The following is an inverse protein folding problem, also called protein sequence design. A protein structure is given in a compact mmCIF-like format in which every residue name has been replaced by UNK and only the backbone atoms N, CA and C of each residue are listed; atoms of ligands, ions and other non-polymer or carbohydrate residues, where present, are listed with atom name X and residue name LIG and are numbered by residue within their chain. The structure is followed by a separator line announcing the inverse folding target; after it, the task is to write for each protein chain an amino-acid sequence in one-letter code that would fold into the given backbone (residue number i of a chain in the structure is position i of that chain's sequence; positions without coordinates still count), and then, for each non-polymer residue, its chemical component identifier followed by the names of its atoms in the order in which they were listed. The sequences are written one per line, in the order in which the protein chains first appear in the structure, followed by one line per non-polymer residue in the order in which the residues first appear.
data_IF_938996747287
#
_entry.id   IF_938996747287
#
_cell.length_a   1.000
_cell.length_b   1.000
_cell.length_c   1.000
_cell.angle_alpha   90.00
_cell.angle_beta   90.00
_cell.angle_gamma   90.00
#
_symmetry.space_group_name_H-M   'P 1'
#
loop_
_entity.id
_entity.type
_entity.pdbx_description
1 polymer ?
#
# COMPACT_ATOMS: atom_id res chain seq x y z
N UNK A 1 12.81 18.74 -6.72
CA UNK A 1 11.78 17.63 -6.49
C UNK A 1 10.85 18.09 -5.71
N UNK A 2 9.65 17.80 -6.28
CA UNK A 2 8.42 18.07 -5.86
C UNK A 2 7.95 16.34 -5.45
N UNK A 3 7.11 16.02 -3.99
CA UNK A 3 6.40 15.36 -3.87
C UNK A 3 5.33 14.93 -3.48
N UNK A 4 4.15 13.77 -3.67
CA UNK A 4 3.07 13.55 -3.38
C UNK A 4 3.06 12.54 -2.27
N UNK A 5 2.69 12.80 -0.94
CA UNK A 5 2.64 12.05 -0.17
C UNK A 5 1.25 11.55 0.22
N UNK A 6 1.05 10.05 0.15
CA UNK A 6 -0.41 9.36 -0.19
C UNK A 6 -0.61 8.34 1.49
N UNK A 7 -1.64 9.35 1.88
CA UNK A 7 -1.72 7.91 3.01
C UNK A 7 -3.11 7.01 2.28
N UNK A 8 -2.80 5.93 2.30
CA UNK A 8 -3.95 5.44 1.36
C UNK A 8 -5.10 4.29 2.32
N UNK A 9 -5.87 4.78 2.24
CA UNK A 9 -7.38 3.79 2.58
C UNK A 9 -7.86 2.87 1.67
N UNK A 10 -9.37 1.85 2.21
CA UNK A 10 -9.54 1.07 1.20
C UNK A 10 -10.80 1.97 0.32
N UNK A 11 -11.11 3.05 0.75
CA UNK A 11 -11.99 4.13 -0.22
C UNK A 11 -10.96 5.89 -0.10
N UNK A 12 -11.62 6.35 -1.44
CA UNK A 12 -10.86 7.65 -1.73
C UNK A 12 -11.43 8.52 -0.41
N UNK A 13 -13.00 8.44 0.38
CA UNK A 13 -13.15 9.18 1.33
C UNK A 13 -12.62 9.23 2.59
N UNK A 14 -11.48 8.34 2.43
CA UNK A 14 -10.84 7.91 3.75
C UNK A 14 -9.75 8.42 3.45
N UNK A 15 -8.74 8.88 2.27
CA UNK A 15 -7.77 8.99 1.72
C UNK A 15 -7.33 10.53 1.98
N UNK A 16 -6.08 10.31 2.33
CA UNK A 16 -5.82 11.58 2.48
C UNK A 16 -4.11 11.48 1.12
N UNK A 17 -4.25 12.68 0.74
CA UNK A 17 -3.07 13.20 0.20
C UNK A 17 -2.50 14.94 0.10
N UNK A 18 -1.42 14.89 -0.19
CA UNK A 18 -0.62 15.79 0.07
C UNK A 18 0.71 16.12 -1.14
N UNK A 19 0.74 17.77 -1.73
CA UNK A 19 1.74 18.06 -2.65
C UNK A 19 2.88 18.81 -1.51
N UNK A 20 4.10 18.50 -1.76
CA UNK A 20 5.29 18.88 -1.32
C UNK A 20 6.17 19.40 -1.68
N UNK A 21 6.58 20.56 -2.21
CA UNK A 21 7.15 21.36 -2.78
C UNK A 21 8.43 22.35 -1.53
N UNK A 22 9.60 22.56 -2.79
CA UNK A 22 10.66 22.92 -1.92
C UNK A 22 10.65 24.62 -1.84
N UNK A 23 10.73 25.23 -0.77
CA UNK A 23 10.42 26.40 -0.91
C UNK A 23 12.24 27.40 -0.54
N UNK A 24 13.47 26.42 -0.78
CA UNK A 24 14.56 26.59 -0.15
C UNK A 24 15.46 25.35 -0.13
N UNK A 25 16.44 25.68 0.55
CA UNK A 25 17.81 24.72 0.75
C UNK A 25 16.90 23.54 1.73
N UNK A 26 16.44 24.12 2.57
CA UNK A 26 15.88 23.29 3.81
C UNK A 26 14.56 23.55 4.01
N UNK A 27 13.74 23.74 2.90
CA UNK A 27 12.57 24.47 3.37
C UNK A 27 11.43 23.84 2.75
N UNK A 28 10.09 23.53 3.13
CA UNK A 28 9.36 22.30 2.29
C UNK A 28 8.19 23.08 2.41
N UNK A 29 7.24 23.45 1.44
CA UNK A 29 5.43 23.60 1.95
C UNK A 29 5.11 22.05 2.01
N UNK A 30 4.06 22.10 2.24
CA UNK A 30 3.00 21.18 2.16
C UNK A 30 1.50 22.09 1.47
N UNK A 31 0.44 21.37 1.08
CA UNK A 31 -0.55 22.00 -0.14
C UNK A 31 -1.12 20.66 0.13
N UNK A 32 -2.77 20.65 0.42
CA UNK A 32 -3.72 19.88 -0.27
C UNK A 32 -3.74 19.59 -1.53
N UNK A 33 -4.12 18.82 -1.75
CA UNK A 33 -4.83 18.64 -3.71
C UNK A 33 -6.00 19.73 -3.95
N UNK A 34 -6.15 20.56 -4.75
CA UNK A 34 -7.28 21.50 -5.39
C UNK A 34 -8.68 20.17 -5.13
N UNK A 35 -8.71 19.32 -5.50
CA UNK A 35 -9.77 18.12 -5.25
C UNK A 35 -9.58 16.81 -4.34
N UNK A 36 -11.03 16.53 -4.13
CA UNK A 36 -10.50 15.21 -3.68
C UNK A 36 -9.70 13.95 -3.72
N UNK A 37 -8.68 13.46 -2.84
CA UNK A 37 -7.76 12.57 -3.69
C UNK A 37 -8.81 10.85 -4.40
N UNK A 38 -9.45 11.49 -5.32
CA UNK A 38 -9.97 9.98 -5.78
C UNK A 38 -8.79 9.15 -6.93
N UNK A 39 -8.62 8.05 -7.13
CA UNK A 39 -8.18 7.64 -8.02
C UNK A 39 -7.51 8.29 -9.20
N UNK A 40 -8.31 8.92 -9.85
CA UNK A 40 -8.14 8.89 -11.14
C UNK A 40 -7.16 10.66 -10.81
N UNK A 41 -7.76 11.29 -9.05
CA UNK A 41 -6.99 12.84 -9.16
C UNK A 41 -5.56 12.24 -8.26
N UNK A 42 -5.36 11.22 -8.08
CA UNK A 42 -3.95 10.72 -7.63
C UNK A 42 -3.34 10.36 -8.21
N UNK A 43 -3.57 9.94 -9.69
CA UNK A 43 -2.88 9.28 -10.84
C UNK A 43 -2.37 10.48 -11.48
N UNK A 44 -3.03 11.51 -11.41
CA UNK A 44 -2.98 12.75 -12.27
C UNK A 44 -1.97 13.72 -11.62
N UNK A 45 -2.35 13.74 -10.20
CA UNK A 45 -1.26 14.31 -9.25
C UNK A 45 -0.16 14.27 -9.18
N UNK A 46 0.21 12.36 -9.24
CA UNK A 46 1.77 11.47 -9.73
C UNK A 46 1.92 12.17 -10.71
N UNK A 47 1.68 12.39 -12.29
CA UNK A 47 2.08 12.77 -13.08
C UNK A 47 3.05 14.20 -13.14
N UNK A 48 2.27 14.99 -11.77
CA UNK A 48 3.46 16.50 -11.95
C UNK A 48 4.34 16.61 -10.86
N UNK A 49 4.94 15.38 -9.97
CA UNK A 49 5.48 15.14 -9.07
C UNK A 49 6.63 13.96 -9.52
N UNK A 50 8.18 14.58 -9.08
CA UNK A 50 9.22 13.72 -9.10
C UNK A 50 9.08 12.35 -8.19
N UNK A 51 8.74 12.62 -7.40
CA UNK A 51 8.46 11.21 -6.04
C UNK A 51 6.86 10.95 -5.76
N UNK A 52 6.15 9.62 -5.65
CA UNK A 52 5.36 9.51 -5.16
C UNK A 52 5.44 8.44 -4.13
N UNK A 53 5.50 8.91 -2.46
CA UNK A 53 4.91 8.37 -0.74
C UNK A 53 4.11 7.55 -1.29
N UNK A 54 3.82 6.37 -0.79
CA UNK A 54 2.41 5.72 -0.53
C UNK A 54 2.61 5.26 0.88
N UNK A 55 1.65 5.37 1.67
CA UNK A 55 1.17 4.32 3.02
C UNK A 55 0.67 4.07 2.45
N UNK A 56 0.49 2.15 2.67
CA UNK A 56 -0.05 1.27 2.29
C UNK A 56 0.70 0.27 3.00
N UNK A 57 -0.37 -0.77 3.32
CA UNK A 57 0.04 -2.08 3.98
C UNK A 57 0.43 -3.17 2.43
N UNK A 58 0.89 -2.56 1.81
CA UNK A 58 1.74 -3.51 0.48
C UNK A 58 2.44 -4.78 0.60
N UNK A 59 2.40 -5.82 0.34
CA UNK A 59 2.36 -6.91 0.65
C UNK A 59 2.04 -8.16 1.49
N UNK A 60 1.37 -8.95 0.49
CA UNK A 60 1.02 -10.50 1.28
C UNK A 60 1.48 -11.07 1.51
N UNK A 61 1.81 -11.98 2.60
CA UNK A 61 2.51 -12.79 3.14
C UNK A 61 2.81 -13.82 1.90
N UNK A 62 3.88 -14.39 1.66
CA UNK A 62 3.95 -15.07 0.49
C UNK A 62 3.52 -16.51 0.26
N UNK A 63 3.32 -17.14 1.55
CA UNK A 63 2.84 -18.34 1.93
C UNK A 63 1.19 -18.47 1.29
N UNK A 64 0.27 -16.46 1.90
CA UNK A 64 -0.88 -16.64 1.02
C UNK A 64 -0.77 -16.57 -0.32
N UNK A 65 0.46 -15.98 -0.99
CA UNK A 65 0.33 -15.92 -2.34
C UNK A 65 0.25 -17.66 -3.11
N UNK A 66 1.21 -18.22 -2.62
CA UNK A 66 1.59 -19.84 -3.04
C UNK A 66 0.40 -20.78 -2.68
N UNK A 67 -0.07 -20.10 -1.60
CA UNK A 67 -1.52 -21.06 -1.50
C UNK A 67 -2.55 -21.11 -2.17
N UNK A 68 -2.62 -19.65 -2.70
CA UNK A 68 -4.39 -19.35 -3.71
C UNK A 68 -3.43 -19.41 -4.82
N UNK A 69 -2.49 -19.48 -5.10
CA UNK A 69 -2.30 -20.17 -6.28
C UNK A 69 -1.76 -21.30 -6.80
N UNK A 70 -1.45 -22.05 -5.79
CA UNK A 70 -1.24 -23.34 -5.82
C UNK A 70 -3.02 -24.33 -5.93
N UNK A 71 -4.05 -23.79 -5.07
CA UNK A 71 -5.62 -23.92 -5.08
C UNK A 71 -6.39 -23.21 -6.22
N UNK A 72 -5.82 -22.46 -7.04
CA UNK A 72 -6.43 -21.66 -8.28
C UNK A 72 -5.66 -23.13 -9.82
N UNK A 73 -4.64 -23.56 -9.15
CA UNK A 73 -3.72 -24.65 -10.07
C UNK A 73 -4.41 -25.90 -9.96
N UNK A 74 -5.22 -26.31 -9.24
CA UNK A 74 -5.85 -27.78 -8.32
C UNK A 74 -4.93 -28.36 -7.89
N UNK A 75 -3.64 -27.93 -7.27
CA UNK A 75 -2.42 -28.55 -6.83
C UNK A 75 -2.88 -28.40 -5.40
N UNK A 76 -2.24 -29.26 -4.00
CA UNK A 76 -2.41 -29.59 -3.30
C UNK A 76 -2.17 -28.17 -2.28
N UNK A 77 -2.94 -27.97 -1.23
CA UNK A 77 -2.89 -26.80 -0.06
C UNK A 77 -1.35 -26.59 0.17
N UNK A 78 -0.46 -26.15 0.02
CA UNK A 78 0.75 -25.92 0.73
C UNK A 78 0.57 -25.04 2.19
N UNK A 79 1.45 -26.25 3.24
CA UNK A 79 1.18 -25.72 4.72
C UNK A 79 -0.09 -26.83 5.29
N UNK A 80 -0.20 -26.20 7.00
CA UNK A 80 -0.78 -27.15 7.65
C UNK A 80 -2.09 -26.37 8.73
N UNK A 81 -2.62 -26.39 9.83
CA UNK A 81 -4.04 -25.80 10.24
C UNK A 81 -3.50 -24.50 10.95
N UNK A 82 -2.23 -24.41 11.10
CA UNK A 82 -1.75 -22.68 11.15
C UNK A 82 -1.69 -21.77 10.09
N UNK A 83 -2.88 -20.76 10.23
CA UNK A 83 -3.09 -20.21 9.57
C UNK A 83 -2.26 -18.84 9.64
N UNK A 84 -1.77 -18.50 10.59
CA UNK A 84 -1.04 -17.50 10.77
C UNK A 84 -0.37 -16.83 10.06
N UNK A 85 0.50 -17.41 9.24
CA UNK A 85 1.81 -17.49 8.35
C UNK A 85 1.19 -17.05 6.56
N UNK A 86 -0.24 -16.94 6.70
CA UNK A 86 -1.45 -16.83 5.78
C UNK A 86 -1.55 -15.71 5.81
N UNK A 87 -2.25 -15.43 7.34
CA UNK A 87 -3.23 -14.19 7.46
C UNK A 87 -1.84 -12.94 8.29
N UNK A 88 -1.24 -13.24 8.29
CA UNK A 88 -0.29 -11.78 9.11
C UNK A 88 1.34 -11.77 8.56
N UNK A 89 1.84 -10.77 8.03
CA UNK A 89 3.08 -10.33 7.64
C UNK A 89 3.85 -11.06 8.86
N UNK A 90 5.48 -11.37 8.81
CA UNK A 90 6.37 -11.89 9.82
C UNK A 90 6.69 -10.88 10.67
N UNK A 91 6.31 -9.55 10.81
CA UNK A 91 6.49 -8.27 11.88
C UNK A 91 5.40 -8.53 12.57
N UNK A 92 4.36 -9.20 12.09
CA UNK A 92 2.82 -8.34 12.72
C UNK A 92 3.26 -9.80 13.60
N UNK A 93 3.67 -11.01 13.39
CA UNK A 93 3.76 -12.07 14.18
C UNK A 93 4.80 -11.86 15.41
N UNK A 94 5.72 -11.42 14.28
CA UNK A 94 6.96 -11.11 15.80
C UNK A 94 6.35 -10.11 16.76
N UNK A 95 5.75 -8.96 16.45
CA UNK A 95 5.42 -7.93 17.52
C UNK A 95 4.38 -8.80 18.54
N UNK A 96 3.74 -9.79 17.93
CA UNK A 96 2.52 -10.21 18.78
C UNK A 96 3.58 -10.96 20.26
N UNK A 97 4.76 -11.58 19.43
CA UNK A 97 5.44 -12.87 20.61
C UNK A 97 5.50 -11.56 21.85
N UNK A 98 6.16 -10.26 21.68
CA UNK A 98 5.82 -8.95 22.46
C UNK A 98 4.87 -8.72 23.02
N UNK A 99 3.53 -9.26 22.96
CA UNK A 99 2.43 -8.74 23.62
C UNK A 99 1.84 -7.85 23.47
N UNK A 100 1.92 -7.24 21.65
CA UNK A 100 1.17 -6.02 20.94
C UNK A 100 0.17 -6.76 20.76
N UNK A 101 -0.83 -5.54 20.77
CA UNK A 101 -2.03 -5.93 20.01
C UNK A 101 -2.18 -6.47 18.53
N UNK A 102 -2.43 -8.00 18.33
CA UNK A 102 -2.47 -8.13 16.91
C UNK A 102 -2.97 -7.32 15.61
N UNK A 103 -1.92 -6.89 14.66
CA UNK A 103 -2.38 -6.13 13.64
C UNK A 103 -3.49 -7.01 12.77
N UNK A 104 -4.28 -6.12 12.25
CA UNK A 104 -5.16 -6.84 11.25
C UNK A 104 -4.83 -7.47 10.23
N UNK A 105 -5.67 -8.84 9.73
CA UNK A 105 -5.32 -9.62 8.53
C UNK A 105 -4.77 -8.69 7.36
N UNK A 106 -4.00 -9.33 6.77
CA UNK A 106 -3.43 -8.55 5.16
C UNK A 106 -4.05 -9.10 4.10
N UNK A 107 -4.44 -10.68 4.50
CA UNK A 107 -5.25 -11.51 3.31
C UNK A 107 -6.10 -11.09 2.83
N UNK A 108 -7.18 -10.36 3.04
CA UNK A 108 -8.07 -9.92 2.15
C UNK A 108 -9.38 -9.13 3.61
N UNK A 109 -8.95 -8.88 4.75
CA UNK A 109 -9.78 -7.99 5.64
C UNK A 109 -9.34 -6.75 5.24
N UNK A 110 -9.96 -5.56 6.29
CA UNK A 110 -9.26 -4.24 5.69
C UNK A 110 -8.12 -3.91 5.15
N UNK A 111 -6.96 -4.10 5.63
CA UNK A 111 -5.55 -3.96 5.10
C UNK A 111 -5.64 -4.79 3.49
N UNK A 112 -6.31 -5.58 3.66
CA UNK A 112 -5.91 -6.06 1.92
C UNK A 112 -6.80 -5.28 0.85
N UNK A 113 -7.78 -5.06 1.09
CA UNK A 113 -8.59 -4.30 0.29
C UNK A 113 -7.60 -2.76 0.01
N UNK A 114 -6.97 -2.14 1.09
CA UNK A 114 -6.14 -0.99 0.49
C UNK A 114 -4.76 -1.71 0.24
N UNK A 115 -4.59 -2.43 0.08
CA UNK A 115 -3.22 -3.17 -0.57
C UNK A 115 -3.13 -3.54 -1.89
N UNK A 116 -4.55 -4.09 -2.15
CA UNK A 116 -5.24 -4.01 -3.43
C UNK A 116 -5.40 -2.53 -4.66
N UNK A 117 -6.09 -1.53 -3.63
CA UNK A 117 -6.30 -0.59 -4.24
C UNK A 117 -4.81 -0.09 -4.21
N UNK A 118 -3.65 -0.25 -3.66
CA UNK A 118 -2.23 0.39 -3.93
C UNK A 118 -2.01 -0.43 -5.64
N UNK A 119 -1.78 -1.79 -5.33
CA UNK A 119 -1.52 -2.04 -6.23
C UNK A 119 -2.11 -2.02 -7.56
N UNK A 120 -3.54 -1.46 -8.15
CA UNK A 120 -4.04 -1.01 -9.10
C UNK A 120 -3.38 0.42 -9.33
N UNK A 121 -3.61 1.15 -8.20
CA UNK A 121 -2.98 2.64 -8.37
C UNK A 121 -1.22 3.03 -9.15
N UNK A 122 -0.23 1.48 -8.59
CA UNK A 122 0.88 1.32 -9.07
C UNK A 122 1.00 0.95 -10.13
N UNK A 123 0.05 0.38 -11.00
CA UNK A 123 0.03 -0.04 -12.46
C UNK A 123 -0.71 1.16 -13.22
N UNK A 124 -1.51 1.97 -12.54
CA UNK A 124 -1.80 3.27 -12.99
C UNK A 124 -0.44 4.03 -13.35
N UNK A 125 -0.12 4.33 -12.16
CA UNK A 125 0.80 5.41 -12.39
C UNK A 125 2.39 4.75 -13.25
N UNK A 126 2.65 3.84 -13.01
CA UNK A 126 4.11 3.46 -13.82
C UNK A 126 4.11 3.64 -15.22
N UNK A 127 2.95 3.41 -15.94
CA UNK A 127 2.50 4.24 -17.13
C UNK A 127 3.44 5.45 -17.57
N UNK A 128 3.84 5.67 -16.19
CA UNK A 128 4.50 7.27 -16.37
C UNK A 128 5.76 7.38 -15.54
N UNK A 129 6.78 7.75 -15.75
CA UNK A 129 7.99 7.69 -14.85
C UNK A 129 7.60 7.76 -13.40
N UNK A 130 7.14 7.08 -12.83
CA UNK A 130 6.84 7.65 -10.81
C UNK A 130 7.65 6.66 -9.90
N UNK A 131 9.34 6.76 -9.20
CA UNK A 131 9.38 6.03 -8.63
C UNK A 131 8.64 5.57 -7.31
N UNK A 132 7.49 4.34 -7.37
CA UNK A 132 7.37 4.21 -6.36
C UNK A 132 7.92 3.50 -5.39
N UNK A 133 8.29 3.66 -4.25
CA UNK A 133 9.32 3.10 -3.08
C UNK A 133 8.25 2.29 -3.13
N UNK A 134 8.56 1.05 -3.49
CA UNK A 134 8.14 -0.46 -3.13
C UNK A 134 9.47 -0.36 -1.45
N UNK A 135 8.69 -0.15 0.00
CA UNK A 135 9.13 -0.94 1.46
C UNK A 135 8.96 -2.41 1.35
#
# INVERSE_FOLDING_TARGET
MRVLGIDLAAHEKSTGAILIDPIGASRWRASELPTRPTDDALVEAARTVEVVGVDSPLGWPTAFVEAVAAHGSLRPWPGGVDRSTLTHRDTDRAIRQHGIRAALSVSADKLGSVAMRCALLQVRCCTTACLLLRT
#
